data_IF_730045025707
#
_entry.id   IF_730045025707
#
_cell.length_a   1.000
_cell.length_b   1.000
_cell.length_c   1.000
_cell.angle_alpha   90.00
_cell.angle_beta   90.00
_cell.angle_gamma   90.00
#
_symmetry.space_group_name_H-M   'P 1'
#
loop_
_entity.id
_entity.type
_entity.pdbx_description
1 polymer ?
#
# COMPACT_ATOMS: atom_id res chain seq x y z
N UNK A 1 13.78 -31.34 -2.52
CA UNK A 1 12.68 -31.03 -1.94
C UNK A 1 11.73 -32.10 -2.14
N UNK A 2 10.95 -32.40 -1.20
CA UNK A 2 10.16 -33.97 -0.40
C UNK A 2 8.88 -34.33 -1.45
N UNK A 3 9.13 -33.32 -2.54
CA UNK A 3 7.76 -33.88 -3.67
C UNK A 3 8.18 -33.16 -5.07
N UNK A 4 7.68 -34.15 -6.13
CA UNK A 4 7.59 -33.89 -7.37
C UNK A 4 7.06 -32.26 -7.67
N UNK A 5 6.35 -32.00 -6.61
CA UNK A 5 5.70 -30.75 -7.33
C UNK A 5 5.88 -29.36 -6.46
N UNK A 6 6.78 -29.95 -5.29
CA UNK A 6 6.67 -28.77 -4.10
C UNK A 6 8.09 -28.00 -4.80
N UNK A 7 7.72 -26.46 -4.74
CA UNK A 7 8.54 -26.02 -4.63
C UNK A 7 8.57 -24.36 -4.57
N UNK A 8 9.73 -23.71 -3.87
CA UNK A 8 9.24 -21.96 -3.30
C UNK A 8 9.28 -21.19 -4.46
N UNK A 9 8.57 -19.82 -3.78
CA UNK A 9 7.93 -18.93 -4.78
C UNK A 9 8.63 -18.07 -4.50
N UNK A 10 9.50 -17.81 -3.71
CA UNK A 10 10.81 -16.57 -4.08
C UNK A 10 11.24 -16.73 -5.15
N UNK A 11 12.09 -15.26 -5.09
CA UNK A 11 13.11 -15.25 -6.54
C UNK A 11 12.07 -14.37 -7.40
N UNK A 12 10.99 -14.33 -7.69
CA UNK A 12 10.51 -14.29 -8.08
C UNK A 12 10.19 -12.43 -8.64
N UNK A 13 10.62 -11.28 -9.87
CA UNK A 13 10.57 -10.22 -9.49
C UNK A 13 9.30 -9.77 -9.44
N UNK A 14 9.04 -8.25 -8.44
CA UNK A 14 7.98 -7.67 -8.51
C UNK A 14 7.74 -6.33 -9.36
N UNK A 15 6.70 -5.83 -9.64
CA UNK A 15 6.75 -4.81 -9.99
C UNK A 15 7.30 -3.31 -8.86
N UNK A 16 7.70 -3.75 -8.08
CA UNK A 16 8.44 -2.97 -7.07
C UNK A 16 9.73 -2.85 -6.82
N UNK A 17 10.51 -3.68 -7.92
CA UNK A 17 11.85 -3.49 -8.05
C UNK A 17 12.82 -4.71 -6.92
N UNK A 18 12.19 -5.31 -6.28
CA UNK A 18 12.39 -5.69 -5.99
C UNK A 18 12.20 -8.06 -6.00
N UNK A 19 12.45 -8.76 -5.34
CA UNK A 19 12.48 -10.10 -5.93
C UNK A 19 11.16 -10.61 -4.37
N UNK A 20 10.14 -11.63 -4.74
CA UNK A 20 9.77 -12.69 -3.52
C UNK A 20 10.95 -12.79 -2.96
N UNK A 21 10.46 -13.05 -1.29
CA UNK A 21 10.89 -13.36 -0.15
C UNK A 21 11.89 -14.75 -0.25
N UNK A 22 13.01 -15.84 -0.35
CA UNK A 22 12.81 -16.86 -0.24
C UNK A 22 12.40 -17.48 1.22
N UNK A 23 11.68 -18.84 0.87
CA UNK A 23 11.61 -19.76 1.85
C UNK A 23 9.61 -19.01 2.53
N UNK A 24 9.30 -18.04 2.01
CA UNK A 24 8.22 -17.04 2.33
C UNK A 24 7.06 -18.27 1.83
N UNK A 25 6.83 -18.65 1.13
CA UNK A 25 5.46 -19.50 0.60
C UNK A 25 6.02 -20.30 -0.08
N UNK A 26 5.95 -21.89 0.63
CA UNK A 26 6.14 -23.21 -0.84
C UNK A 26 4.67 -23.63 -0.98
N UNK A 27 4.86 -24.23 -2.56
CA UNK A 27 3.56 -24.74 -2.50
C UNK A 27 3.62 -26.38 -2.91
N UNK A 28 3.64 -27.01 -2.66
CA UNK A 28 3.45 -28.71 -2.87
C UNK A 28 2.47 -29.50 -3.38
N UNK A 29 2.86 -30.75 -3.71
CA UNK A 29 1.54 -31.55 -3.89
C UNK A 29 1.51 -31.82 -2.72
N UNK A 30 0.47 -33.33 -2.28
CA UNK A 30 0.79 -33.66 -0.94
C UNK A 30 1.74 -34.53 -0.53
N UNK A 31 2.32 -34.27 0.95
CA UNK A 31 3.29 -34.89 1.49
C UNK A 31 2.94 -36.42 2.24
N UNK A 32 3.98 -36.85 1.96
CA UNK A 32 4.12 -38.56 2.25
C UNK A 32 4.93 -38.65 3.12
N UNK A 33 4.70 -39.54 3.69
CA UNK A 33 5.71 -39.68 5.36
C UNK A 33 7.04 -40.18 4.99
N UNK A 34 6.85 -41.02 4.12
CA UNK A 34 8.68 -40.91 3.50
C UNK A 34 9.23 -39.60 3.29
N UNK A 35 9.00 -38.70 3.33
CA UNK A 35 9.84 -37.59 3.10
C UNK A 35 9.71 -36.00 4.45
N UNK A 36 8.97 -36.53 5.18
CA UNK A 36 8.20 -36.26 6.28
C UNK A 36 10.16 -35.20 6.90
N UNK A 37 10.75 -36.37 7.12
CA UNK A 37 12.64 -35.41 7.54
C UNK A 37 12.90 -34.46 6.81
N UNK A 38 12.57 -34.42 5.56
CA UNK A 38 12.90 -33.21 4.44
C UNK A 38 12.26 -32.11 4.58
N UNK A 39 11.11 -32.29 4.88
CA UNK A 39 9.68 -31.12 5.37
C UNK A 39 10.26 -30.58 6.50
N UNK A 40 10.22 -31.11 7.70
CA UNK A 40 10.56 -31.12 9.08
C UNK A 40 11.54 -30.08 8.80
N UNK A 41 12.92 -29.65 7.96
CA UNK A 41 13.87 -29.06 7.88
C UNK A 41 13.16 -27.69 7.69
N UNK A 42 12.00 -27.63 6.96
CA UNK A 42 11.71 -26.27 6.35
C UNK A 42 11.06 -25.83 7.68
N UNK A 43 11.06 -26.57 8.46
CA UNK A 43 10.44 -25.76 9.82
C UNK A 43 9.02 -24.37 10.13
N UNK A 44 8.18 -25.06 8.68
CA UNK A 44 7.40 -24.49 8.52
C UNK A 44 6.61 -23.93 9.84
N UNK A 45 6.23 -22.37 9.54
CA UNK A 45 4.77 -21.82 10.66
C UNK A 45 3.62 -22.39 10.27
N UNK A 46 3.15 -22.90 8.94
CA UNK A 46 1.86 -22.95 8.87
C UNK A 46 1.68 -24.37 7.31
N UNK A 47 0.96 -25.18 6.88
CA UNK A 47 0.96 -26.05 6.83
C UNK A 47 -0.16 -26.55 6.26
N UNK A 48 -0.87 -26.03 5.36
CA UNK A 48 -2.19 -26.06 5.15
C UNK A 48 -2.73 -26.03 3.71
N UNK A 49 -3.46 -28.13 3.95
CA UNK A 49 -4.22 -28.82 3.19
C UNK A 49 -5.16 -28.58 2.74
N UNK A 50 -5.22 -28.05 1.40
CA UNK A 50 -6.41 -27.78 0.37
C UNK A 50 -7.73 -28.89 0.64
N UNK A 51 -7.28 -30.08 0.61
CA UNK A 51 -7.76 -30.93 0.13
C UNK A 51 -9.18 -31.08 1.25
N UNK A 52 -10.50 -31.79 -0.14
CA UNK A 52 -11.89 -32.42 0.78
C UNK A 52 -11.93 -33.90 1.04
N UNK A 53 -12.51 -33.76 1.92
CA UNK A 53 -12.71 -34.83 2.65
C UNK A 53 -12.94 -36.16 2.00
N UNK A 54 -13.48 -36.27 0.68
CA UNK A 54 -12.77 -37.43 -0.21
C UNK A 54 -11.75 -37.42 -0.63
N UNK A 55 -10.89 -37.01 -0.61
CA UNK A 55 -9.62 -37.10 -1.41
C UNK A 55 -8.96 -37.16 0.28
N UNK A 56 -9.27 -37.43 1.49
CA UNK A 56 -8.32 -37.97 2.44
C UNK A 56 -8.30 -39.21 2.53
N UNK A 57 -7.63 -40.70 1.80
CA UNK A 57 -7.91 -41.81 2.21
C UNK A 57 -7.27 -41.74 3.65
N UNK A 58 -6.37 -41.41 4.14
CA UNK A 58 -5.54 -41.59 5.10
C UNK A 58 -5.30 -40.32 5.69
N UNK A 59 -4.92 -39.86 7.05
CA UNK A 59 -4.64 -39.17 8.20
C UNK A 59 -3.32 -38.71 7.55
N UNK A 60 -3.54 -36.97 7.29
CA UNK A 60 -2.20 -36.32 6.63
C UNK A 60 -1.13 -36.36 8.13
N UNK A 61 0.28 -36.69 7.61
CA UNK A 61 1.23 -37.11 8.22
C UNK A 61 1.12 -35.62 9.40
N UNK A 62 1.01 -34.81 9.43
CA UNK A 62 1.39 -33.55 10.68
C UNK A 62 0.10 -32.98 11.07
N UNK A 63 -1.06 -34.19 11.22
CA UNK A 63 -2.02 -33.80 11.70
C UNK A 63 -2.30 -34.25 13.44
N UNK A 64 -2.81 -33.20 13.86
CA UNK A 64 -2.26 -32.89 15.61
C UNK A 64 -1.36 -32.10 15.73
N UNK A 65 -0.29 -31.65 15.10
CA UNK A 65 0.65 -30.55 14.64
C UNK A 65 0.63 -29.19 14.79
N UNK A 66 1.09 -28.13 15.71
CA UNK A 66 0.36 -27.00 15.69
C UNK A 66 0.69 -26.45 14.34
N UNK A 67 1.19 -26.57 13.64
CA UNK A 67 1.73 -26.12 12.20
C UNK A 67 0.71 -26.53 11.17
N UNK A 68 0.25 -27.46 11.52
CA UNK A 68 -0.73 -28.06 10.24
C UNK A 68 -2.37 -27.59 10.49
N UNK A 69 -2.77 -27.22 9.77
CA UNK A 69 -4.23 -26.98 9.76
C UNK A 69 -4.85 -27.20 7.86
N UNK A 70 -6.00 -28.15 8.22
CA UNK A 70 -6.95 -27.98 6.89
C UNK A 70 -8.12 -26.85 6.97
N UNK A 71 -7.73 -26.87 5.46
CA UNK A 71 -9.26 -26.20 5.16
C UNK A 71 -9.68 -26.20 3.91
N UNK A 72 -10.37 -27.12 3.49
CA UNK A 72 -11.04 -27.52 2.28
C UNK A 72 -11.08 -26.55 1.24
N UNK A 73 -10.16 -26.11 0.21
CA UNK A 73 -10.78 -24.66 -0.77
C UNK A 73 -12.84 -25.05 -1.30
N UNK A 74 -12.60 -26.59 -1.34
CA UNK A 74 -14.51 -26.57 -1.61
C UNK A 74 -14.92 -27.32 -0.33
N UNK A 75 -16.15 -25.27 -0.64
CA UNK A 75 -17.16 -26.14 0.27
C UNK A 75 -18.47 -26.67 -0.06
N UNK A 76 -18.59 -27.64 0.80
CA UNK A 76 -19.69 -29.17 0.08
C UNK A 76 -21.29 -28.34 0.24
N UNK A 77 -21.44 -27.25 1.09
CA UNK A 77 -22.89 -26.58 0.60
C UNK A 77 -22.65 -25.88 -0.51
N UNK A 78 -21.44 -25.35 -0.78
CA UNK A 78 -21.64 -23.97 -2.02
C UNK A 78 -21.83 -25.10 -3.34
N UNK A 79 -20.85 -26.18 -3.15
CA UNK A 79 -20.53 -27.04 -4.34
C UNK A 79 -22.26 -27.92 -4.67
N UNK A 80 -23.11 -28.34 -3.62
CA UNK A 80 -23.96 -28.56 -3.85
C UNK A 80 -25.08 -28.03 -4.67
N UNK A 81 -24.69 -26.77 -4.73
CA UNK A 81 -25.52 -25.68 -5.28
C UNK A 81 -24.97 -25.66 -6.67
N UNK A 82 -23.83 -25.91 -7.36
CA UNK A 82 -23.33 -25.36 -8.51
C UNK A 82 -23.99 -26.06 -9.77
N UNK A 83 -24.40 -25.17 -10.98
CA UNK A 83 -24.86 -25.11 -11.84
C UNK A 83 -23.57 -25.61 -13.07
N UNK A 84 -23.72 -27.02 -12.97
CA UNK A 84 -22.38 -27.42 -14.99
C UNK A 84 -22.66 -26.94 -15.23
N UNK A 85 -24.17 -26.66 -16.43
CA UNK A 85 -24.24 -26.13 -17.12
C UNK A 85 -24.02 -24.49 -17.68
N UNK A 86 -23.41 -24.24 -16.45
CA UNK A 86 -23.15 -22.61 -16.18
C UNK A 86 -21.57 -22.44 -16.67
N UNK A 87 -20.90 -23.49 -16.15
CA UNK A 87 -19.55 -24.04 -16.48
C UNK A 87 -19.10 -25.26 -17.94
N UNK A 88 -19.14 -24.85 -18.50
CA UNK A 88 -19.04 -26.12 -19.87
C UNK A 88 -17.81 -26.01 -20.25
N UNK A 89 -16.86 -24.90 -19.81
CA UNK A 89 -15.24 -24.99 -20.16
C UNK A 89 -14.56 -25.11 -18.52
N UNK A 90 -13.51 -25.51 -18.14
CA UNK A 90 -13.02 -25.84 -16.85
C UNK A 90 -11.98 -24.44 -15.85
N UNK A 91 -11.65 -23.53 -17.59
CA UNK A 91 -11.49 -22.00 -17.07
C UNK A 91 -13.31 -21.44 -15.97
N UNK A 92 -14.30 -21.78 -16.67
CA UNK A 92 -15.30 -21.47 -15.84
C UNK A 92 -15.44 -21.82 -14.91
N UNK A 93 -14.75 -23.12 -14.48
CA UNK A 93 -15.23 -23.78 -13.21
C UNK A 93 -13.70 -22.78 -12.34
N UNK A 94 -12.71 -22.85 -12.34
CA UNK A 94 -11.71 -22.20 -12.25
C UNK A 94 -11.60 -20.71 -11.29
N UNK A 95 -13.15 -19.74 -12.69
CA UNK A 95 -13.64 -18.62 -12.79
C UNK A 95 -14.29 -18.62 -11.10
N UNK A 96 -15.60 -19.44 -11.73
CA UNK A 96 -16.38 -19.77 -10.83
C UNK A 96 -16.48 -19.96 -9.34
N UNK A 97 -15.47 -20.87 -8.99
CA UNK A 97 -15.08 -21.39 -8.06
C UNK A 97 -14.38 -20.24 -7.17
N UNK A 98 -13.58 -19.43 -7.40
CA UNK A 98 -13.23 -18.04 -6.48
C UNK A 98 -14.24 -17.46 -5.65
N UNK A 99 -15.84 -17.20 -6.36
CA UNK A 99 -16.50 -16.59 -5.66
C UNK A 99 -17.54 -17.97 -5.15
N UNK A 100 -18.22 -18.97 -5.75
CA UNK A 100 -18.57 -19.70 -4.92
C UNK A 100 -18.32 -20.44 -3.41
N UNK A 101 -16.41 -20.68 -3.40
CA UNK A 101 -16.22 -21.09 -2.11
C UNK A 101 -15.58 -19.85 -1.10
N UNK A 102 -16.30 -18.60 -1.48
CA UNK A 102 -15.55 -17.60 -0.92
C UNK A 102 -15.17 -18.22 0.99
N UNK A 103 -16.26 -18.57 1.29
CA UNK A 103 -16.58 -18.36 2.40
C UNK A 103 -14.68 -19.26 3.64
N UNK A 104 -14.97 -20.83 2.46
CA UNK A 104 -13.60 -21.76 2.70
C UNK A 104 -12.46 -20.51 1.94
N UNK A 105 -12.12 -19.77 1.13
CA UNK A 105 -11.07 -19.14 0.29
C UNK A 105 -10.77 -18.50 1.47
N UNK A 106 -11.77 -17.26 1.81
CA UNK A 106 -11.97 -16.31 3.05
C UNK A 106 -10.91 -17.01 4.39
N UNK A 107 -11.45 -18.10 4.58
CA UNK A 107 -10.16 -18.73 6.11
C UNK A 107 -9.14 -19.17 5.61
N UNK A 108 -8.86 -19.75 3.93
CA UNK A 108 -7.69 -19.82 3.80
C UNK A 108 -6.41 -18.64 3.67
N UNK A 109 -7.19 -17.62 3.14
CA UNK A 109 -6.38 -16.34 3.28
C UNK A 109 -6.17 -15.64 4.76
N UNK A 110 -7.09 -16.13 5.47
CA UNK A 110 -6.84 -15.36 6.64
C UNK A 110 -5.68 -16.29 8.00
N UNK A 111 -5.76 -18.01 7.37
CA UNK A 111 -4.63 -18.66 8.11
C UNK A 111 -3.52 -18.28 7.55
N UNK A 112 -3.05 -17.99 6.39
CA UNK A 112 -2.04 -17.68 5.61
C UNK A 112 -1.67 -16.42 6.33
N UNK A 113 -1.85 -15.15 6.59
CA UNK A 113 -2.30 -14.11 7.06
C UNK A 113 -1.77 -14.15 8.69
N UNK A 114 -2.34 -15.36 9.26
CA UNK A 114 -2.37 -15.17 10.73
C UNK A 114 -1.25 -16.35 10.96
N UNK A 115 -0.36 -16.96 10.29
CA UNK A 115 0.37 -17.67 10.17
C UNK A 115 2.07 -17.10 10.68
N UNK A 116 3.09 -17.52 11.58
CA UNK A 116 4.06 -16.58 11.75
C UNK A 116 5.18 -15.94 10.56
N UNK A 117 5.46 -14.97 11.09
CA UNK A 117 5.67 -14.05 9.58
C UNK A 117 7.19 -14.36 9.68
N UNK A 118 7.89 -14.88 10.60
CA UNK A 118 9.43 -15.67 10.43
C UNK A 118 9.55 -16.95 10.38
N UNK A 119 8.51 -17.54 9.82
CA UNK A 119 8.44 -18.88 9.28
C UNK A 119 7.59 -19.24 8.04
N UNK A 120 8.07 -20.28 7.10
CA UNK A 120 7.47 -20.64 6.00
C UNK A 120 6.21 -21.34 6.10
N UNK A 121 5.09 -20.38 5.22
CA UNK A 121 3.80 -21.34 4.94
C UNK A 121 4.11 -21.95 3.89
N UNK A 122 3.53 -23.26 4.15
CA UNK A 122 3.40 -24.38 3.02
C UNK A 122 1.70 -24.55 2.46
N UNK A 123 1.82 -24.32 1.28
CA UNK A 123 0.01 -24.89 0.57
C UNK A 123 0.04 -25.72 -0.28
N UNK A 124 -0.58 -27.00 0.13
CA UNK A 124 -0.98 -27.96 -0.94
C UNK A 124 -2.19 -28.38 -1.26
N UNK A 125 -2.60 -29.20 -1.86
CA UNK A 125 -3.76 -29.92 -2.46
C UNK A 125 -3.27 -31.44 -2.69
N UNK A 126 -4.03 -31.60 -3.61
CA UNK A 126 -4.02 -32.91 -3.79
C UNK A 126 -2.62 -33.49 -4.83
N UNK A 127 -2.53 -32.70 -5.62
CA UNK A 127 -1.20 -32.77 -7.04
C UNK A 127 -0.26 -31.64 -6.71
N UNK A 128 -0.67 -30.07 -5.91
CA UNK A 128 -0.32 -29.19 -5.80
C UNK A 128 -0.57 -28.26 -7.28
N UNK A 129 -1.40 -28.69 -7.95
CA UNK A 129 -1.76 -27.89 -9.19
C UNK A 129 -2.81 -26.68 -9.30
N UNK A 130 -4.11 -27.27 -8.87
CA UNK A 130 -5.65 -26.51 -8.96
C UNK A 130 -5.84 -25.46 -7.84
N UNK A 131 -6.23 -26.18 -6.47
CA UNK A 131 -6.71 -24.75 -5.82
C UNK A 131 -5.45 -24.42 -5.36
N UNK A 132 -4.09 -25.03 -5.18
CA UNK A 132 -2.59 -24.23 -4.73
C UNK A 132 -2.57 -23.55 -5.76
N UNK A 133 -2.30 -24.12 -6.97
CA UNK A 133 -1.88 -22.37 -8.14
C UNK A 133 -3.12 -21.46 -7.95
N UNK A 134 -4.19 -21.68 -7.68
CA UNK A 134 -5.20 -20.16 -7.16
C UNK A 134 -4.63 -19.83 -6.27
N UNK A 135 -4.29 -20.53 -4.81
CA UNK A 135 -3.60 -19.14 -4.05
C UNK A 135 -2.33 -18.78 -3.85
N UNK A 136 -1.82 -19.60 -4.85
CA UNK A 136 -0.21 -19.01 -5.49
C UNK A 136 -0.48 -18.00 -6.24
N UNK A 137 -1.15 -17.89 -7.11
CA UNK A 137 -1.88 -16.91 -8.30
C UNK A 137 -1.87 -15.86 -7.58
N UNK A 138 -2.98 -15.35 -6.10
CA UNK A 138 -3.59 -14.49 -5.61
C UNK A 138 -2.26 -13.77 -4.84
N UNK A 139 -1.79 -14.73 -3.96
CA UNK A 139 -0.83 -14.01 -3.53
C UNK A 139 0.57 -12.96 -4.25
N UNK A 140 0.82 -14.09 -5.20
CA UNK A 140 1.88 -12.99 -6.45
C UNK A 140 1.29 -11.92 -6.94
N UNK A 141 0.39 -12.06 -7.18
CA UNK A 141 -0.68 -10.95 -7.96
C UNK A 141 -0.90 -9.58 -7.18
N UNK A 142 -1.25 -10.30 -5.80
CA UNK A 142 -1.32 -9.31 -4.74
C UNK A 142 0.50 -8.50 -4.17
N UNK A 143 1.43 -9.46 -4.33
CA UNK A 143 2.58 -8.97 -4.29
C UNK A 143 3.37 -8.17 -5.23
N UNK A 144 2.60 -8.18 -6.01
CA UNK A 144 3.18 -7.46 -7.91
C UNK A 144 4.11 -8.38 -8.77
N UNK A 145 3.91 -9.56 -8.15
CA UNK A 145 4.60 -10.41 -9.44
C UNK A 145 4.26 -10.15 -11.02
N UNK A 146 4.60 -9.95 -11.85
CA UNK A 146 4.15 -9.87 -13.14
C UNK A 146 3.31 -11.16 -13.59
N UNK A 147 1.84 -11.16 -14.33
CA UNK A 147 1.00 -12.14 -14.37
C UNK A 147 1.68 -13.11 -15.25
N UNK A 148 2.81 -13.04 -16.11
CA UNK A 148 3.44 -13.70 -16.85
C UNK A 148 4.26 -14.90 -16.33
N UNK A 149 5.10 -14.11 -14.63
CA UNK A 149 5.78 -14.68 -14.34
C UNK A 149 4.70 -15.51 -13.30
N UNK A 150 3.70 -15.30 -12.65
CA UNK A 150 2.46 -16.40 -11.96
C UNK A 150 2.01 -17.82 -13.09
N UNK A 151 1.96 -17.20 -14.35
CA UNK A 151 1.46 -18.11 -15.05
C UNK A 151 2.75 -19.08 -15.95
N UNK A 152 3.86 -18.92 -15.35
CA UNK A 152 5.18 -19.31 -15.73
C UNK A 152 5.20 -20.38 -14.63
N UNK A 153 5.49 -20.14 -13.18
CA UNK A 153 5.12 -20.59 -11.96
C UNK A 153 4.23 -21.69 -12.39
N UNK A 154 2.76 -21.53 -12.49
CA UNK A 154 2.20 -22.11 -12.50
C UNK A 154 1.87 -23.58 -13.48
N UNK A 155 2.53 -23.12 -14.93
CA UNK A 155 2.74 -24.14 -15.53
C UNK A 155 3.67 -25.01 -15.66
N UNK A 156 4.92 -24.95 -14.66
CA UNK A 156 5.77 -25.69 -13.84
C UNK A 156 5.56 -27.09 -13.82
N UNK A 157 3.97 -27.26 -13.13
CA UNK A 157 3.44 -28.20 -12.63
C UNK A 157 3.19 -28.80 -13.78
N UNK A 158 2.62 -28.86 -14.52
CA UNK A 158 2.58 -29.50 -15.93
C UNK A 158 3.82 -30.78 -16.25
N UNK A 159 5.31 -29.95 -16.05
CA UNK A 159 6.31 -30.86 -16.40
C UNK A 159 6.76 -31.53 -15.28
N UNK A 160 6.57 -31.20 -13.98
CA UNK A 160 6.94 -31.74 -12.82
C UNK A 160 6.03 -33.30 -12.62
N UNK A 161 4.79 -33.04 -12.73
CA UNK A 161 3.65 -34.08 -12.08
C UNK A 161 3.82 -34.94 -13.80
N UNK A 162 4.34 -34.78 -14.67
CA UNK A 162 4.67 -35.70 -16.22
C UNK A 162 3.45 -35.88 -16.97
N UNK A 163 2.51 -34.71 -17.13
CA UNK A 163 1.28 -34.75 -17.87
C UNK A 163 1.01 -33.40 -18.81
N UNK A 164 2.38 -33.62 -19.29
CA UNK A 164 2.23 -32.45 -20.91
C UNK A 164 1.46 -33.37 -22.01
N UNK A 165 1.24 -34.80 -22.11
CA UNK A 165 1.02 -35.17 -23.35
C UNK A 165 -0.74 -36.27 -22.24
N UNK A 166 -1.14 -35.76 -21.52
CA UNK A 166 -2.28 -35.56 -20.53
C UNK A 166 -3.27 -34.97 -21.37
N UNK A 167 -4.65 -35.49 -20.85
CA UNK A 167 -5.82 -34.68 -21.67
C UNK A 167 -5.79 -33.67 -20.92
N UNK A 168 -6.62 -32.78 -22.04
CA UNK A 168 -6.67 -31.11 -21.55
C UNK A 168 -6.59 -30.73 -20.03
N UNK A 169 -7.94 -31.29 -19.80
CA UNK A 169 -8.64 -30.75 -18.59
C UNK A 169 -7.39 -31.17 -17.21
N UNK A 170 -6.39 -31.97 -17.54
CA UNK A 170 -5.21 -32.56 -16.44
C UNK A 170 -3.95 -31.18 -16.85
N UNK A 171 -4.00 -30.66 -18.06
CA UNK A 171 -2.80 -29.59 -18.13
C UNK A 171 -2.65 -28.73 -16.96
N UNK A 172 -1.54 -27.95 -17.47
CA UNK A 172 -1.79 -26.64 -16.40
C UNK A 172 -1.16 -25.80 -17.56
N UNK A 173 -2.42 -25.11 -18.29
CA UNK A 173 -2.06 -24.15 -19.72
C UNK A 173 -1.88 -22.95 -18.59
N UNK A 174 -0.94 -21.86 -18.67
CA UNK A 174 -0.96 -20.41 -18.08
C UNK A 174 -2.28 -19.72 -18.39
N UNK A 175 -3.18 -20.04 -19.68
CA UNK A 175 -4.17 -19.57 -19.73
C UNK A 175 -5.32 -19.39 -18.35
N UNK A 176 -5.33 -20.70 -17.90
CA UNK A 176 -5.85 -20.66 -16.84
C UNK A 176 -5.88 -19.88 -15.18
N UNK A 177 -5.00 -19.91 -14.98
CA UNK A 177 -4.65 -18.97 -14.15
C UNK A 177 -5.01 -17.45 -14.41
N UNK A 178 -4.49 -16.83 -15.92
CA UNK A 178 -4.65 -15.56 -16.42
C UNK A 178 -6.34 -15.30 -15.96
N UNK A 179 -6.76 -16.07 -16.94
CA UNK A 179 -8.53 -15.95 -16.88
C UNK A 179 -8.74 -15.91 -15.07
N UNK A 180 -8.38 -16.55 -14.27
CA UNK A 180 -9.10 -16.08 -13.05
C UNK A 180 -8.36 -15.19 -12.38
N UNK A 181 -7.25 -14.75 -12.92
CA UNK A 181 -6.95 -13.47 -12.21
C UNK A 181 -7.79 -11.98 -13.13
N UNK A 182 -8.05 -12.07 -14.05
CA UNK A 182 -8.80 -11.67 -14.87
C UNK A 182 -10.26 -11.50 -14.50
N UNK A 183 -10.93 -12.33 -13.82
CA UNK A 183 -11.96 -12.99 -13.25
C UNK A 183 -12.06 -11.68 -11.68
N UNK A 184 -10.62 -12.28 -11.21
CA UNK A 184 -10.72 -10.58 -10.01
C UNK A 184 -10.37 -9.45 -10.31
N UNK A 185 -10.36 -8.76 -11.46
CA UNK A 185 -9.89 -7.45 -11.94
C UNK A 185 -11.88 -6.94 -12.08
N UNK A 186 -12.83 -8.04 -12.57
CA UNK A 186 -14.01 -8.10 -12.70
C UNK A 186 -14.33 -7.53 -11.32
N UNK A 187 -14.04 -7.80 -10.71
CA UNK A 187 -14.58 -7.98 -9.21
C UNK A 187 -13.79 -6.86 -8.50
N UNK A 188 -12.64 -6.02 -9.34
CA UNK A 188 -12.19 -4.67 -8.26
C UNK A 188 -10.37 -5.25 -7.96
N UNK A 189 -9.83 -6.25 -8.58
CA UNK A 189 -8.60 -6.61 -8.17
C UNK A 189 -8.53 -7.53 -7.00
N UNK A 190 -7.54 -8.11 -7.04
CA UNK A 190 -7.28 -9.01 -5.77
C UNK A 190 -6.94 -8.63 -4.42
N UNK A 191 -6.87 -7.24 -4.19
CA UNK A 191 -7.46 -6.43 -3.00
C UNK A 191 -8.80 -6.34 -2.30
N UNK A 192 -9.69 -6.05 -3.46
CA UNK A 192 -10.85 -5.64 -3.55
C UNK A 192 -11.53 -7.40 -2.90
N UNK A 193 -11.10 -8.60 -3.80
CA UNK A 193 -11.55 -9.78 -3.53
C UNK A 193 -11.36 -10.24 -2.25
N UNK A 194 -10.08 -10.08 -1.72
CA UNK A 194 -10.02 -10.26 -0.51
C UNK A 194 -10.46 -9.98 0.70
N UNK A 195 -10.68 -8.06 0.67
CA UNK A 195 -11.95 -7.36 1.25
C UNK A 195 -13.13 -7.97 1.32
N UNK A 196 -13.69 -8.20 0.11
CA UNK A 196 -14.63 -9.10 -0.08
C UNK A 196 -14.83 -10.75 0.64
N UNK A 197 -13.92 -11.30 0.40
CA UNK A 197 -13.60 -12.58 1.46
C UNK A 197 -13.57 -12.12 3.08
N UNK A 198 -13.64 -11.31 3.52
CA UNK A 198 -13.97 -10.54 5.21
C UNK A 198 -12.34 -10.80 5.67
N UNK A 199 -11.20 -10.17 4.74
CA UNK A 199 -10.29 -10.27 5.11
C UNK A 199 -9.99 -8.44 5.75
N UNK A 200 -9.31 -8.49 6.89
CA UNK A 200 -9.37 -6.90 7.04
C UNK A 200 -7.96 -5.91 6.30
N UNK A 201 -7.29 -5.05 6.73
CA UNK A 201 -6.74 -4.18 5.63
C UNK A 201 -5.27 -4.50 6.15
N UNK A 202 -5.39 -4.97 7.55
CA UNK A 202 -3.84 -5.41 8.37
C UNK A 202 -4.02 -6.72 7.48
N UNK A 203 -4.80 -7.82 7.33
CA UNK A 203 -4.20 -9.20 6.87
C UNK A 203 -4.17 -9.36 5.64
N UNK A 204 -4.51 -8.05 4.87
CA UNK A 204 -4.20 -8.40 3.53
C UNK A 204 -2.64 -7.49 3.04
N UNK A 205 -1.90 -6.98 4.28
CA UNK A 205 -1.14 -6.33 4.46
C UNK A 205 0.30 -7.18 4.83
N UNK A 206 -0.68 -8.03 5.73
CA UNK A 206 0.21 -9.40 5.99
C UNK A 206 0.99 -10.36 4.67
N UNK A 207 -0.42 -10.22 4.57
CA UNK A 207 0.04 -11.33 3.03
C UNK A 207 1.02 -10.98 2.05
N UNK A 208 0.99 -9.65 1.74
CA UNK A 208 1.78 -8.71 0.98
C UNK A 208 3.33 -9.09 1.04
N UNK A 209 3.69 -8.74 2.76
CA UNK A 209 4.74 -8.23 3.31
C UNK A 209 5.57 -9.28 3.69
N UNK A 210 4.56 -10.80 3.56
CA UNK A 210 5.17 -12.22 3.67
C UNK A 210 6.00 -12.33 2.34
N UNK A 211 5.46 -12.14 1.14
CA UNK A 211 6.08 -12.49 0.02
C UNK A 211 6.80 -10.53 -0.45
N UNK A 212 7.45 -9.97 0.12
CA UNK A 212 8.15 -8.73 -0.45
C UNK A 212 8.41 -8.08 1.07
N UNK A 213 10.06 -8.00 1.17
CA UNK A 213 10.07 -7.53 2.45
C UNK A 213 10.19 -5.82 2.83
N UNK A 214 9.67 -5.54 3.55
CA UNK A 214 9.07 -3.99 4.10
C UNK A 214 9.92 -3.90 5.35
N UNK A 215 10.52 -2.69 5.50
CA UNK A 215 11.18 -2.17 6.50
C UNK A 215 10.94 -0.98 7.19
N UNK A 216 10.12 -0.36 6.65
CA UNK A 216 8.77 1.08 6.88
C UNK A 216 8.30 0.81 8.07
N UNK A 217 8.61 1.70 9.60
CA UNK A 217 8.22 1.64 10.55
C UNK A 217 7.01 3.02 11.06
N UNK A 218 7.54 3.85 9.93
CA UNK A 218 7.23 5.35 10.38
C UNK A 218 6.04 6.19 9.34
N UNK A 219 5.49 6.94 8.99
CA UNK A 219 5.14 7.69 8.04
C UNK A 219 4.87 8.86 8.73
N UNK A 220 5.37 10.15 7.88
CA UNK A 220 5.72 11.79 8.72
C UNK A 220 5.28 12.36 7.21
N UNK A 221 4.15 13.10 7.59
CA UNK A 221 3.30 13.41 6.64
C UNK A 221 3.88 15.55 6.96
N UNK A 222 3.97 15.76 5.82
CA UNK A 222 3.95 17.56 5.64
C UNK A 222 2.63 17.82 6.18
N UNK A 223 2.60 19.29 6.49
CA UNK A 223 0.89 19.51 6.45
C UNK A 223 0.56 20.63 5.89
N UNK A 224 1.11 21.83 5.08
CA UNK A 224 0.44 22.65 4.44
C UNK A 224 0.44 22.68 3.16
N UNK A 225 -0.79 22.40 2.34
CA UNK A 225 -0.98 21.89 0.86
C UNK A 225 -0.64 20.45 0.85
N UNK A 226 -0.07 19.86 1.76
CA UNK A 226 -0.38 18.43 1.53
C UNK A 226 -1.34 17.66 2.75
N UNK A 227 -1.48 17.73 4.05
CA UNK A 227 -2.71 17.24 4.90
C UNK A 227 -3.74 17.41 4.67
N UNK A 228 -4.08 19.15 4.79
CA UNK A 228 -4.58 20.22 4.61
C UNK A 228 -4.50 20.71 3.09
N UNK A 229 -5.25 21.53 2.36
CA UNK A 229 -4.97 22.35 1.03
C UNK A 229 -5.25 23.80 1.88
N UNK A 230 -4.16 24.09 2.57
CA UNK A 230 -4.50 25.17 3.19
C UNK A 230 -3.51 26.23 2.03
N UNK A 231 -3.10 25.82 1.12
CA UNK A 231 -2.52 26.80 -0.22
C UNK A 231 -3.61 27.45 -1.05
N UNK A 232 -4.61 26.41 -0.99
CA UNK A 232 -6.11 27.13 -2.01
C UNK A 232 -6.51 28.36 -1.18
N UNK A 233 -6.64 27.80 0.31
CA UNK A 233 -7.66 28.92 0.97
C UNK A 233 -6.09 30.27 1.03
N UNK A 234 -5.17 30.20 0.61
CA UNK A 234 -4.05 31.16 0.81
C UNK A 234 -4.41 32.25 -0.66
N UNK A 235 -4.53 31.49 -1.21
CA UNK A 235 -4.34 31.94 -3.09
C UNK A 235 -5.99 32.37 -3.11
N UNK A 236 -6.98 31.83 -2.39
CA UNK A 236 -8.15 32.86 -2.87
C UNK A 236 -8.15 33.54 -1.87
N UNK A 237 -8.15 33.39 -0.86
CA UNK A 237 -8.28 35.15 0.10
C UNK A 237 -7.02 36.14 -0.46
N UNK A 238 -6.36 35.71 -1.38
CA UNK A 238 -5.38 37.03 -1.73
C UNK A 238 -6.40 37.09 -3.34
N UNK A 239 -6.69 36.81 -3.40
CA UNK A 239 -7.75 36.95 -5.00
C UNK A 239 -8.95 37.67 -4.71
N UNK A 240 -9.50 37.28 -3.39
CA UNK A 240 -10.85 37.79 -2.88
C UNK A 240 -10.48 39.50 -2.53
N UNK A 241 -8.80 39.33 -1.83
CA UNK A 241 -8.74 40.97 -1.71
C UNK A 241 -8.25 41.82 -2.44
N UNK A 242 -7.66 41.00 -3.85
CA UNK A 242 -8.06 42.04 -4.90
C UNK A 242 -9.10 42.44 -5.72
N UNK A 243 -9.55 41.34 -5.64
CA UNK A 243 -11.56 41.57 -6.40
C UNK A 243 -11.90 42.43 -5.50
N UNK A 244 -11.78 42.93 -4.22
CA UNK A 244 -12.83 44.21 -3.28
C UNK A 244 -11.96 45.12 -3.69
N UNK A 245 -11.04 45.55 -4.51
CA UNK A 245 -10.17 46.48 -5.08
C UNK A 245 -10.90 46.80 -6.80
N UNK A 246 -11.54 45.97 -7.44
CA UNK A 246 -12.05 45.74 -8.95
C UNK A 246 -10.73 45.32 -9.48
N UNK A 247 -9.25 44.42 -9.02
CA UNK A 247 -8.43 44.23 -9.68
C UNK A 247 -8.37 42.68 -9.84
N UNK A 248 -7.79 42.16 -10.70
CA UNK A 248 -7.58 40.73 -10.70
C UNK A 248 -5.96 39.94 -10.36
N UNK A 249 -6.14 39.37 -9.86
CA UNK A 249 -4.12 38.55 -9.26
C UNK A 249 -4.33 37.50 -10.39
N UNK A 250 -2.92 37.62 -10.65
CA UNK A 250 -2.06 37.13 -11.79
C UNK A 250 -1.29 36.29 -10.83
N UNK A 251 -1.34 34.59 -11.06
CA UNK A 251 -0.91 33.28 -10.48
C UNK A 251 0.49 33.57 -10.92
N UNK A 252 0.94 34.01 -12.24
CA UNK A 252 2.16 33.89 -12.45
C UNK A 252 3.28 34.47 -12.04
N UNK A 253 4.11 33.16 -11.50
CA UNK A 253 4.96 33.57 -10.22
C UNK A 253 4.68 33.82 -8.92
N UNK A 254 3.74 33.52 -8.21
CA UNK A 254 2.69 33.73 -7.24
C UNK A 254 3.40 32.85 -6.29
N UNK A 255 3.54 31.47 -7.09
CA UNK A 255 4.22 30.95 -6.06
C UNK A 255 6.06 30.46 -5.88
N UNK A 256 6.77 30.74 -5.39
CA UNK A 256 8.26 30.90 -5.68
C UNK A 256 8.73 29.13 -5.52
N UNK A 257 7.73 28.06 -5.13
CA UNK A 257 8.32 26.73 -5.19
C UNK A 257 8.55 26.19 -3.71
N UNK A 258 8.65 27.15 -2.64
CA UNK A 258 8.12 26.67 -1.22
C UNK A 258 7.10 27.41 -0.69
N UNK A 259 6.18 26.78 0.23
CA UNK A 259 5.31 27.04 1.09
C UNK A 259 5.42 28.47 2.08
N UNK A 260 4.44 29.22 2.06
CA UNK A 260 5.17 30.18 2.70
C UNK A 260 4.41 31.69 2.30
N UNK A 261 3.96 32.01 3.31
CA UNK A 261 2.99 33.74 2.73
C UNK A 261 3.88 34.67 2.35
N UNK A 262 4.63 35.24 1.50
CA UNK A 262 5.12 36.26 1.47
C UNK A 262 4.44 37.84 1.44
N UNK A 263 3.53 37.63 2.70
CA UNK A 263 2.76 38.94 2.68
C UNK A 263 3.25 40.45 2.50
N UNK A 264 4.13 40.58 2.55
CA UNK A 264 4.89 42.09 2.46
C UNK A 264 5.13 42.40 1.34
N UNK A 265 5.37 42.01 0.25
CA UNK A 265 5.84 41.94 -1.48
C UNK A 265 4.33 41.66 -1.31
N UNK A 266 3.17 41.45 -1.93
CA UNK A 266 2.15 41.00 -1.39
C UNK A 266 1.45 42.40 -1.56
N UNK A 267 1.37 42.40 0.03
CA UNK A 267 0.89 44.03 0.36
C UNK A 267 1.42 45.33 -0.64
N UNK A 268 2.77 45.49 -0.98
CA UNK A 268 3.57 46.08 -1.36
C UNK A 268 2.39 46.65 -3.13
N UNK A 269 2.37 45.80 -3.76
CA UNK A 269 1.94 45.11 -5.00
C UNK A 269 0.36 45.46 -5.31
N UNK A 270 -0.43 45.33 -4.53
CA UNK A 270 -1.33 45.66 -4.21
C UNK A 270 -1.86 47.38 -3.53
N UNK A 271 -0.89 47.92 -2.50
CA UNK A 271 -1.07 49.26 -2.55
C UNK A 271 -0.20 49.82 -3.64
N UNK A 272 0.66 49.98 -4.58
CA UNK A 272 0.55 50.24 -5.26
C UNK A 272 -0.18 50.77 -6.80
N UNK A 273 -0.87 49.39 -6.64
CA UNK A 273 -2.25 49.18 -7.23
C UNK A 273 -3.51 49.95 -7.44
N UNK A 274 -3.53 50.27 -6.21
CA UNK A 274 -4.52 50.80 -5.37
C UNK A 274 -4.60 52.44 -4.94
N UNK A 275 -3.51 52.43 -4.98
CA UNK A 275 -3.03 53.76 -4.63
C UNK A 275 -3.58 54.16 -3.10
N UNK A 276 -3.52 56.01 -3.23
CA UNK A 276 -3.72 56.53 -1.75
C UNK A 276 -5.15 55.72 -0.86
N UNK A 277 -6.08 55.11 -1.49
CA UNK A 277 -7.01 54.50 -1.08
C UNK A 277 -7.00 53.09 -0.08
N UNK A 278 -5.61 53.05 -0.57
CA UNK A 278 -4.64 51.43 0.19
C UNK A 278 -4.79 51.59 1.53
N UNK A 279 -5.85 50.84 2.60
CA UNK A 279 -5.98 51.01 4.16
C UNK A 279 -5.33 49.15 4.11
N UNK A 280 -3.95 49.00 4.58
CA UNK A 280 -3.35 47.96 4.89
C UNK A 280 -4.33 46.93 5.90
N UNK A 281 -4.05 47.86 7.13
CA UNK A 281 -5.22 47.19 7.93
C UNK A 281 -6.47 46.50 7.79
N UNK A 282 -7.33 47.20 7.33
CA UNK A 282 -8.40 46.69 6.51
C UNK A 282 -8.35 45.66 6.05
N UNK A 283 -7.41 45.78 4.88
CA UNK A 283 -7.06 44.57 3.78
C UNK A 283 -6.38 43.54 4.40
N UNK A 284 -5.54 43.27 5.41
CA UNK A 284 -5.56 42.41 5.67
C UNK A 284 -6.61 41.51 7.12
N UNK A 285 -7.17 42.69 7.59
CA UNK A 285 -8.62 41.88 8.21
C UNK A 285 -9.86 41.36 7.27
N UNK A 286 -9.88 41.88 6.52
CA UNK A 286 -10.54 41.18 5.31
C UNK A 286 -10.09 39.82 4.81
N UNK A 287 -8.69 40.12 4.36
CA UNK A 287 -8.03 38.56 3.88
C UNK A 287 -8.11 37.28 4.80
N UNK A 288 -7.63 38.09 6.46
CA UNK A 288 -7.58 37.06 6.74
C UNK A 288 -9.01 36.44 7.85
N UNK A 289 -10.06 37.41 7.98
CA UNK A 289 -11.85 36.51 8.19
C UNK A 289 -11.92 36.08 6.54
N UNK A 290 -11.77 36.42 5.25
CA UNK A 290 -11.88 35.23 4.31
C UNK A 290 -11.49 33.93 4.62
N UNK A 291 -9.89 34.14 4.84
CA UNK A 291 -9.32 32.78 5.13
C UNK A 291 -10.13 31.73 5.83
N UNK A 292 -9.72 32.55 7.04
CA UNK A 292 -10.92 31.89 8.38
C UNK A 292 -11.87 31.17 7.95
N UNK A 293 -13.04 31.81 6.92
CA UNK A 293 -14.22 31.41 6.44
C UNK A 293 -13.90 29.49 6.24
N UNK A 294 -13.26 29.89 4.80
CA UNK A 294 -12.75 28.64 4.27
C UNK A 294 -12.28 27.38 4.78
N UNK A 295 -11.24 28.03 6.39
CA UNK A 295 -10.64 26.65 6.94
C UNK A 295 -11.51 26.14 7.77
N UNK A 296 -12.63 26.85 7.94
CA UNK A 296 -14.05 26.51 8.63
C UNK A 296 -14.19 24.91 8.39
N UNK A 297 -13.98 24.79 6.82
CA UNK A 297 -14.81 23.91 6.12
C UNK A 297 -13.75 22.68 5.79
N UNK A 298 -12.38 23.42 5.82
CA UNK A 298 -11.37 22.73 5.24
C UNK A 298 -10.95 21.34 6.35
N UNK A 299 -10.63 20.28 5.36
CA UNK A 299 -10.23 18.92 5.63
C UNK A 299 -9.80 18.50 5.32
N UNK A 300 -8.51 17.23 5.37
CA UNK A 300 -8.03 16.58 4.94
C UNK A 300 -7.96 16.22 3.51
N UNK A 301 -6.98 16.29 2.95
CA UNK A 301 -6.77 15.91 1.27
C UNK A 301 -7.26 14.36 1.24
N UNK A 302 -8.03 14.05 -0.29
CA UNK A 302 -7.97 12.70 -0.45
C UNK A 302 -7.27 11.65 -0.43
N UNK A 303 -7.70 10.75 0.29
CA UNK A 303 -7.06 9.28 1.12
C UNK A 303 -6.28 9.38 1.74
N UNK A 304 -5.69 10.66 2.36
CA UNK A 304 -5.04 10.91 3.45
C UNK A 304 -5.21 10.36 5.24
N UNK A 305 -6.84 10.60 5.33
CA UNK A 305 -7.61 9.55 6.54
C UNK A 305 -7.02 8.31 6.45
N UNK A 306 -7.36 7.78 5.30
CA UNK A 306 -7.32 6.62 4.91
C UNK A 306 -6.00 5.90 5.17
N UNK A 307 -4.97 6.32 4.61
CA UNK A 307 -3.41 6.43 5.18
C UNK A 307 -3.49 5.64 6.37
N UNK A 308 -3.78 7.33 7.28
CA UNK A 308 -3.43 7.44 8.92
C UNK A 308 -4.28 5.87 9.04
N UNK A 309 -5.33 5.58 8.86
CA UNK A 309 -6.12 5.00 9.81
C UNK A 309 -5.26 2.96 8.90
N UNK A 310 -5.14 3.33 7.88
CA UNK A 310 -4.25 2.21 8.03
C UNK A 310 -3.18 1.97 8.33
N UNK A 311 -1.97 2.80 8.31
CA UNK A 311 -1.23 3.06 8.98
C UNK A 311 -1.23 2.92 10.59
N UNK A 312 -1.86 2.86 10.98
CA UNK A 312 -1.79 2.39 12.87
C UNK A 312 -2.69 1.07 12.84
N UNK A 313 -3.59 0.82 11.92
CA UNK A 313 -3.91 -0.94 11.86
C UNK A 313 -2.77 -1.52 11.90
N UNK A 314 -2.01 -1.27 11.21
CA UNK A 314 -0.66 -2.30 10.54
C UNK A 314 0.25 -1.52 12.27
N UNK A 315 0.22 -0.98 12.85
CA UNK A 315 1.61 -0.58 14.10
C UNK A 315 2.70 0.39 13.66
N UNK A 316 2.13 1.31 12.66
CA UNK A 316 3.25 2.31 11.99
C UNK A 316 2.97 3.34 12.68
N UNK A 317 3.80 4.07 13.08
CA UNK A 317 3.98 4.82 13.70
C UNK A 317 3.53 6.17 12.67
N UNK A 318 3.30 7.10 13.24
CA UNK A 318 2.69 8.52 12.35
C UNK A 318 2.74 9.93 13.16
N UNK A 319 3.36 10.31 11.81
CA UNK A 319 3.56 11.98 12.55
C UNK A 319 3.61 13.02 11.64
N UNK A 320 3.53 14.35 11.90
CA UNK A 320 3.59 15.43 11.53
C UNK A 320 4.89 16.14 11.34
N UNK A 321 5.39 16.54 10.23
CA UNK A 321 6.77 17.37 10.08
C UNK A 321 6.47 18.94 9.45
N UNK A 322 5.95 19.95 9.70
CA UNK A 322 5.23 21.20 9.22
C UNK A 322 6.69 22.43 9.51
N UNK A 323 6.20 23.33 8.40
CA UNK A 323 7.50 24.47 8.87
C UNK A 323 6.36 25.87 9.12
N UNK A 324 5.22 25.26 9.36
CA UNK A 324 4.24 26.53 10.39
C UNK A 324 4.54 25.85 11.79
N UNK A 325 3.85 27.37 12.50
CA UNK A 325 4.43 27.58 13.86
C UNK A 325 2.92 26.44 14.60
N UNK A 326 3.45 25.20 15.66
CA UNK A 326 2.19 24.80 16.45
C UNK A 326 1.12 25.28 16.59
N UNK A 327 1.03 26.48 17.09
CA UNK A 327 -0.44 26.87 16.47
C UNK A 327 -1.35 26.56 15.92
N UNK A 328 -0.69 26.79 14.52
CA UNK A 328 -1.62 26.78 13.29
C UNK A 328 -1.68 25.21 13.14
N UNK A 329 -1.05 24.40 12.96
CA UNK A 329 -1.25 23.15 12.84
C UNK A 329 -2.34 22.32 13.65
N UNK A 330 -1.97 22.56 15.60
CA UNK A 330 -2.74 22.29 16.39
C UNK A 330 -4.01 22.52 16.30
N UNK A 331 -4.17 24.27 16.17
CA UNK A 331 -5.91 24.30 15.54
C UNK A 331 -6.98 23.83 14.36
N UNK A 332 -5.92 23.67 13.66
CA UNK A 332 -6.48 23.10 12.40
C UNK A 332 -7.12 21.35 13.05
N UNK A 333 -6.04 20.98 13.66
CA UNK A 333 -5.97 19.31 13.96
C UNK A 333 -7.34 19.13 14.98
N UNK A 334 -7.33 20.29 16.04
CA UNK A 334 -8.33 20.20 17.25
C UNK A 334 -9.33 20.61 15.92
N UNK A 335 -9.73 21.45 15.19
CA UNK A 335 -11.14 21.33 14.86
C UNK A 335 -11.84 20.14 14.02
N UNK A 336 -10.77 19.60 13.48
CA UNK A 336 -11.38 18.31 12.72
C UNK A 336 -11.18 17.17 13.81
N UNK A 337 -10.71 17.03 14.80
CA UNK A 337 -10.84 16.23 16.26
C UNK A 337 -9.77 14.97 15.40
N UNK A 338 -8.18 15.20 15.16
CA UNK A 338 -7.64 14.60 14.20
C UNK A 338 -6.53 14.94 15.06
N UNK A 339 -6.09 15.49 16.47
CA UNK A 339 -4.43 15.03 16.96
C UNK A 339 -4.17 13.84 17.84
N UNK A 340 -5.21 13.21 18.01
CA UNK A 340 -4.86 11.66 18.82
C UNK A 340 -4.71 10.58 17.27
N UNK A 341 -4.48 11.27 15.76
CA UNK A 341 -3.86 10.33 15.05
C UNK A 341 -2.48 10.12 14.97
N UNK A 342 -1.86 11.15 15.38
CA UNK A 342 -0.20 11.72 15.54
C UNK A 342 0.04 10.82 16.69
N UNK A 343 0.92 10.39 16.38
CA UNK A 343 2.27 9.94 18.00
C UNK A 343 3.08 11.14 18.05
N UNK A 344 3.36 12.15 16.90
CA UNK A 344 3.99 13.27 17.19
C UNK A 344 3.80 14.31 16.11
N UNK A 345 3.97 15.71 16.73
CA UNK A 345 3.48 16.85 15.88
C UNK A 345 4.98 17.78 16.05
N UNK A 346 5.94 17.98 14.76
CA UNK A 346 6.99 18.79 14.58
C UNK A 346 6.67 19.85 14.49
N UNK A 347 6.50 21.00 14.59
CA UNK A 347 6.57 22.54 14.01
C UNK A 347 7.73 23.05 14.15
N UNK A 348 8.01 23.87 12.92
CA UNK A 348 8.66 24.87 12.45
C UNK A 348 9.38 26.17 13.31
N UNK A 349 8.58 26.10 14.39
CA UNK A 349 8.99 26.22 16.30
C UNK A 349 10.06 25.77 16.68
N UNK A 350 9.89 24.92 16.41
CA UNK A 350 11.30 23.95 17.21
C UNK A 350 12.50 23.34 16.59
N UNK A 351 12.61 24.09 15.63
CA UNK A 351 13.85 24.03 14.39
C UNK A 351 14.17 25.17 14.25
N UNK A 352 16.17 25.63 14.05
CA UNK A 352 16.63 26.86 13.70
C UNK A 352 16.59 26.91 12.04
N UNK A 353 16.47 25.51 11.51
CA UNK A 353 17.12 25.67 9.89
C UNK A 353 15.60 25.25 8.99
N UNK A 354 15.33 25.45 8.08
CA UNK A 354 13.76 25.63 7.63
C UNK A 354 14.17 24.58 6.13
N UNK A 355 12.83 23.85 5.77
CA UNK A 355 13.35 22.97 4.32
C UNK A 355 13.73 24.33 3.38
N UNK A 356 15.01 23.53 2.72
CA UNK A 356 14.89 22.27 2.10
C UNK A 356 15.84 21.31 3.45
N UNK A 357 16.51 22.01 4.63
CA UNK A 357 17.25 21.37 5.71
C UNK A 357 16.64 20.43 6.27
N UNK A 358 17.44 19.06 6.29
CA UNK A 358 16.67 18.22 7.03
C UNK A 358 16.01 18.36 8.39
N UNK A 359 16.77 19.22 9.33
CA UNK A 359 16.59 19.26 10.81
C UNK A 359 15.07 18.99 11.44
N UNK A 360 13.54 19.35 10.80
CA UNK A 360 12.31 18.98 10.82
C UNK A 360 12.42 17.31 10.96
N UNK A 361 12.67 17.03 9.81
CA UNK A 361 12.67 15.32 9.84
C UNK A 361 13.19 14.60 10.75
N UNK A 362 15.05 15.45 11.00
CA UNK A 362 15.41 14.45 11.79
C UNK A 362 15.15 14.50 13.00
N UNK A 363 14.28 15.76 13.54
CA UNK A 363 13.66 15.75 14.63
C UNK A 363 12.47 14.83 14.95
N UNK A 364 11.54 14.82 14.18
CA UNK A 364 10.69 14.07 13.74
C UNK A 364 10.83 12.62 13.65
N UNK A 365 12.04 12.02 13.44
CA UNK A 365 12.36 10.88 13.72
C UNK A 365 13.29 10.00 14.98
N UNK A 366 14.15 11.24 15.47
CA UNK A 366 14.17 10.93 16.84
C UNK A 366 13.00 10.89 17.89
N UNK A 367 12.02 11.28 17.43
CA UNK A 367 10.97 11.48 17.99
C UNK A 367 10.10 10.10 18.58
N UNK A 368 10.29 9.60 16.88
CA UNK A 368 9.88 8.57 16.90
C UNK A 368 10.49 7.21 17.23
N UNK A 369 12.01 7.80 17.33
CA UNK A 369 12.69 6.57 17.65
C UNK A 369 13.22 5.50 16.38
N UNK A 370 12.82 6.07 15.21
CA UNK A 370 13.34 5.15 13.87
C UNK A 370 14.30 5.72 13.32
N UNK A 371 15.07 4.98 12.31
CA UNK A 371 16.34 5.41 11.44
C UNK A 371 15.37 5.96 9.94
N UNK A 372 15.91 7.52 9.27
CA UNK A 372 15.14 7.77 8.09
C UNK A 372 14.92 6.23 7.13
N UNK A 373 15.80 5.67 6.97
CA UNK A 373 15.67 4.53 5.96
C UNK A 373 14.80 3.81 6.05
N UNK A 374 13.84 3.47 7.38
CA UNK A 374 12.91 2.98 7.67
C UNK A 374 11.21 3.92 7.69
N UNK A 375 11.52 4.69 7.55
CA UNK A 375 10.39 5.84 7.13
C UNK A 375 10.31 6.75 5.97
N UNK A 376 8.88 6.85 6.19
CA UNK A 376 8.14 7.50 4.51
C UNK A 376 8.16 8.91 4.87
N UNK A 377 8.28 10.13 4.40
CA UNK A 377 7.96 11.90 4.18
C UNK A 377 6.81 11.82 3.04
N UNK A 378 5.93 12.02 3.46
CA UNK A 378 5.16 12.73 2.20
C UNK A 378 4.75 14.27 1.99
N UNK A 379 4.74 14.41 1.23
CA UNK A 379 5.28 15.93 0.85
C UNK A 379 4.34 16.82 -0.55
N UNK A 380 4.58 17.88 -0.53
CA UNK A 380 3.80 18.38 -1.73
C UNK A 380 4.94 19.32 -2.53
N UNK A 381 5.93 19.96 -1.71
CA UNK A 381 6.67 20.46 -2.58
C UNK A 381 8.50 20.21 -2.12
N UNK A 382 9.06 20.88 -4.15
CA UNK A 382 10.14 20.24 -4.02
C UNK A 382 11.19 20.58 -2.53
N UNK A 383 11.10 21.20 -1.94
CA UNK A 383 12.04 21.62 -0.89
C UNK A 383 12.07 20.43 0.41
N UNK A 384 10.27 20.59 0.43
CA UNK A 384 10.20 19.43 1.62
C UNK A 384 10.75 18.03 0.98
N UNK A 385 10.25 17.55 -0.13
CA UNK A 385 11.09 16.35 -0.56
C UNK A 385 12.76 16.62 -0.55
N UNK A 386 13.05 17.52 -1.07
CA UNK A 386 14.72 17.53 -0.71
C UNK A 386 15.07 17.13 0.76
N UNK A 387 14.16 18.38 1.84
CA UNK A 387 14.60 17.90 3.66
C UNK A 387 14.46 16.39 3.29
N UNK A 388 13.13 15.94 3.33
CA UNK A 388 13.05 14.20 3.70
C UNK A 388 14.01 13.53 3.14
N UNK A 389 14.43 13.37 1.47
CA UNK A 389 15.59 12.87 1.06
C UNK A 389 17.05 12.81 1.86
N UNK A 390 17.59 14.41 2.49
CA UNK A 390 18.12 14.69 3.00
C UNK A 390 18.40 13.87 4.82
N UNK A 391 16.97 13.65 4.91
CA UNK A 391 17.45 12.85 6.30
C UNK A 391 16.99 11.08 6.28
N UNK A 392 17.50 11.10 4.71
CA UNK A 392 17.59 9.51 4.68
C UNK A 392 16.34 8.61 4.39
N UNK A 393 15.10 9.36 4.29
CA UNK A 393 13.58 9.12 3.99
C UNK A 393 13.45 8.82 2.32
N UNK A 394 12.44 7.48 2.42
CA UNK A 394 11.90 7.77 1.22
C UNK A 394 10.42 8.54 0.90
N UNK A 395 10.89 9.46 -0.16
CA UNK A 395 9.68 10.46 -0.46
C UNK A 395 9.09 10.37 -1.48
N UNK A 396 7.87 10.61 -0.97
CA UNK A 396 6.56 10.56 -1.69
C UNK A 396 5.91 11.87 -1.52
N UNK A 397 6.07 12.60 -3.10
CA UNK A 397 5.67 14.07 -3.48
C UNK A 397 3.74 13.63 -4.18
N UNK A 398 3.27 14.43 -3.42
CA UNK A 398 1.61 14.86 -3.72
C UNK A 398 1.22 16.01 -3.56
N UNK A 399 1.78 16.75 -4.97
CA UNK A 399 2.05 18.20 -4.73
C UNK A 399 0.31 18.95 -4.85
N UNK A 400 0.22 20.17 -4.45
CA UNK A 400 -0.90 20.74 -4.13
C UNK A 400 -1.38 21.62 -5.36
N UNK A 401 -2.23 21.97 -5.87
CA UNK A 401 -3.07 22.54 -7.00
C UNK A 401 -1.88 23.58 -7.48
N UNK A 402 -0.16 24.29 -7.04
CA UNK A 402 0.11 25.18 -7.32
C UNK A 402 1.83 24.42 -7.66
N UNK A 403 1.51 23.29 -7.53
CA UNK A 403 3.01 22.62 -7.60
C UNK A 403 2.76 21.41 -8.92
N UNK A 404 3.64 21.92 -9.89
CA UNK A 404 3.65 21.03 -10.87
C UNK A 404 4.16 19.73 -10.95
N UNK A 405 4.25 18.52 -11.57
CA UNK A 405 4.28 17.23 -11.24
C UNK A 405 6.23 17.61 -11.40
N UNK A 406 6.42 18.29 -12.34
CA UNK A 406 7.41 18.00 -12.88
C UNK A 406 8.16 18.55 -11.94
N UNK A 407 8.08 19.39 -11.13
CA UNK A 407 8.39 20.83 -9.47
C UNK A 407 9.31 19.50 -8.69
N UNK A 408 8.34 18.20 -8.57
CA UNK A 408 8.40 17.41 -7.63
C UNK A 408 9.08 15.92 -7.97
N UNK A 409 9.78 15.98 -9.29
CA UNK A 409 10.14 14.66 -10.19
C UNK A 409 11.43 14.10 -9.12
N UNK A 410 12.27 14.52 -8.54
CA UNK A 410 13.41 14.14 -7.57
C UNK A 410 12.72 13.14 -6.59
N UNK A 411 11.29 13.17 -6.18
CA UNK A 411 10.77 12.37 -5.02
C UNK A 411 10.99 10.87 -5.70
N UNK A 412 10.88 9.65 -4.85
CA UNK A 412 11.16 8.63 -4.73
C UNK A 412 10.11 7.93 -5.82
N UNK A 413 8.74 8.59 -5.02
CA UNK A 413 7.48 8.74 -5.90
C UNK A 413 6.44 9.96 -6.05
N UNK A 414 5.63 10.26 -7.17
CA UNK A 414 4.97 11.04 -7.29
C UNK A 414 3.76 10.82 -7.50
N UNK A 415 2.71 11.12 -6.76
CA UNK A 415 1.21 10.55 -7.10
C UNK A 415 -0.07 11.82 -6.91
N UNK A 416 -0.75 11.93 -7.83
CA UNK A 416 -1.61 13.36 -8.20
C UNK A 416 -2.69 13.25 -6.46
N UNK A 417 -2.69 12.08 -6.21
CA UNK A 417 -3.47 12.27 -5.02
C UNK A 417 -3.32 11.01 -3.94
N UNK A 418 -2.85 10.84 -2.68
CA UNK A 418 -3.32 9.93 -1.76
C UNK A 418 -4.06 8.75 -1.98
N UNK A 419 -5.63 9.03 -2.54
CA UNK A 419 -6.48 8.10 -2.80
C UNK A 419 -6.00 7.27 -4.07
N UNK A 420 -5.10 7.48 -4.80
CA UNK A 420 -4.38 7.13 -6.30
C UNK A 420 -3.95 5.53 -6.21
N UNK A 421 -3.67 5.53 -4.65
CA UNK A 421 -2.41 4.59 -4.05
C UNK A 421 -2.91 3.80 -2.60
N UNK A 422 -3.21 2.41 -2.51
CA UNK A 422 -3.25 2.11 -1.05
C UNK A 422 -2.13 2.03 -0.20
N UNK A 423 -2.29 1.91 0.79
CA UNK A 423 -0.75 2.04 1.91
C UNK A 423 -0.35 1.27 1.59
N UNK A 424 -0.74 -0.02 1.75
CA UNK A 424 0.05 -1.39 1.40
C UNK A 424 0.94 -1.42 0.16
N UNK A 425 0.31 -1.16 -0.67
CA UNK A 425 1.44 -0.63 -2.38
C UNK A 425 2.49 0.17 -2.35
N UNK A 426 2.00 1.85 -1.37
CA UNK A 426 2.86 2.42 -1.14
C UNK A 426 4.35 1.88 -0.19
N UNK A 427 3.48 1.28 0.60
CA UNK A 427 5.07 0.68 1.68
C UNK A 427 5.69 -0.53 1.23
N UNK A 428 5.42 -1.23 -0.20
CA UNK A 428 5.78 -2.09 -0.86
C UNK A 428 6.40 -1.63 -2.10
N UNK A 429 6.08 -0.43 -2.53
CA UNK A 429 7.21 0.44 -3.44
C UNK A 429 8.46 1.31 -2.66
N UNK A 430 8.52 0.89 -1.44
CA UNK A 430 9.63 1.48 -0.53
C UNK A 430 10.38 0.50 0.04
N UNK A 431 10.24 -0.51 -0.52
CA UNK A 431 11.37 -1.93 -0.19
C UNK A 431 12.49 -1.62 -0.32
N UNK A 432 13.62 -2.54 0.32
CA UNK A 432 14.85 -1.98 -0.07
C UNK A 432 15.16 -2.89 -1.56
N UNK A 433 15.60 -1.82 -2.50
CA UNK A 433 16.38 -2.41 -3.61
C UNK A 433 17.68 -2.64 -3.53
N UNK A 434 17.85 -4.00 -2.85
CA UNK A 434 18.96 -4.24 -2.70
C UNK A 434 20.24 -3.41 -3.28
N UNK A 435 21.11 -3.37 -2.74
CA UNK A 435 22.37 -2.79 -3.28
C UNK A 435 22.93 -2.86 -4.77
N UNK A 436 22.29 -2.23 -5.61
CA UNK A 436 22.63 -2.42 -7.16
C UNK A 436 24.09 -1.43 -6.61
N UNK A 437 25.02 -1.87 -6.70
CA UNK A 437 26.26 -1.07 -6.62
C UNK A 437 26.09 0.12 -7.23
N UNK A 438 26.06 1.56 -7.36
CA UNK A 438 26.27 2.58 -7.86
C UNK A 438 27.91 2.63 -8.10
N UNK A 439 28.21 1.95 -9.11
CA UNK A 439 30.32 2.22 -8.89
C UNK A 439 30.29 3.17 -10.04
#
# INVERSE_FOLDING_TARGET
MWSPNARDVGGLPTRYGVQTRPRAVVRSDVLDAADLAEFEALDAGLVLDLRSDWEMKQPHPLEGTPAYQRIPWIDPEAERLRDADAEPRLVDVYRNSLTRNATHIGRIFSAIADAPADRPVVVHCKAGKDRTGLTIAVLLDLAGVPREQIAADYAISEVHLGIQDGPEFTRTRPEMILGSLEHLDDLGGVHAYLSWLGLSAAQIHRLATRLVPVEVEAIVFDFDGLLMDTETTMVESWQAEWAHHGLELELDGFWPGHGGDISEDRYAILAAAVGTDFDRTASHARRLAHRERMHAELDFRPGIRAWIAAARELGLRVAIASSSPRKWVVGHLERVGAIELFDHIVTGDEVETHKPDPAIYELALQRLGVPGSSAIAVEDTAHGVAAAQAADMYAVAVPNPFVTPAAVAEADLVLGSADELLLTDLLLSAAPKGSTSRN
#
